data_IF_993937840902
#
_entry.id   IF_993937840902
#
_cell.length_a   1.000
_cell.length_b   1.000
_cell.length_c   1.000
_cell.angle_alpha   90.00
_cell.angle_beta   90.00
_cell.angle_gamma   90.00
#
_symmetry.space_group_name_H-M   'P 1'
#
loop_
_entity.id
_entity.type
_entity.pdbx_description
1 polymer ?
#
# COMPACT_ATOMS: atom_id res chain seq x y z
N UNK A 1 44.20 -52.05 -0.43
CA UNK A 1 44.00 -52.14 1.17
C UNK A 1 43.55 -50.67 0.95
N UNK A 2 42.23 -50.13 1.36
CA UNK A 2 41.50 -49.51 1.36
C UNK A 2 42.21 -48.05 2.68
N UNK A 3 42.30 -47.19 2.82
CA UNK A 3 41.75 -46.09 3.81
C UNK A 3 41.70 -46.25 5.31
N UNK A 4 42.57 -45.52 5.69
CA UNK A 4 42.49 -45.04 7.15
C UNK A 4 43.23 -43.45 6.77
N UNK A 5 42.28 -42.64 6.12
CA UNK A 5 42.63 -41.21 6.25
C UNK A 5 41.88 -40.77 7.78
N UNK A 6 42.29 -40.64 8.88
CA UNK A 6 42.11 -40.34 9.78
C UNK A 6 41.03 -38.95 9.81
N UNK A 7 40.19 -39.12 9.38
CA UNK A 7 39.47 -37.22 9.54
C UNK A 7 39.56 -36.23 10.97
N UNK A 8 40.42 -36.13 10.97
CA UNK A 8 40.88 -34.94 12.25
C UNK A 8 39.33 -34.30 12.08
N UNK A 9 38.73 -34.02 13.54
CA UNK A 9 37.23 -33.62 13.37
C UNK A 9 37.86 -31.94 13.39
N UNK A 10 36.68 -31.16 12.28
CA UNK A 10 37.18 -30.22 12.44
C UNK A 10 37.07 -29.46 13.63
N UNK A 11 37.83 -28.14 13.40
CA UNK A 11 37.94 -27.74 14.97
C UNK A 11 36.37 -26.79 15.72
N UNK A 12 36.09 -26.87 16.44
CA UNK A 12 34.69 -25.97 17.14
C UNK A 12 34.89 -24.43 16.80
N UNK A 13 33.97 -24.39 15.65
CA UNK A 13 33.53 -23.15 15.11
C UNK A 13 33.25 -21.91 16.14
N UNK A 14 33.91 -20.83 15.93
CA UNK A 14 33.95 -19.94 17.27
C UNK A 14 32.68 -20.10 17.94
N UNK A 15 31.80 -19.88 17.01
CA UNK A 15 29.82 -20.13 17.36
C UNK A 15 29.48 -21.03 18.77
N UNK A 16 30.24 -22.53 18.54
CA UNK A 16 30.07 -23.85 19.24
C UNK A 16 30.97 -23.22 20.99
N UNK A 17 31.96 -22.60 20.50
CA UNK A 17 32.56 -22.05 22.15
C UNK A 17 32.29 -20.96 22.59
N UNK A 18 31.21 -19.85 21.80
CA UNK A 18 30.50 -18.62 22.41
C UNK A 18 29.62 -19.45 23.00
N UNK A 19 28.77 -20.60 22.59
CA UNK A 19 27.63 -21.18 23.16
C UNK A 19 27.88 -21.71 24.39
N UNK A 20 28.84 -22.33 24.03
CA UNK A 20 29.73 -23.38 25.37
C UNK A 20 29.78 -22.30 26.19
N UNK A 21 30.52 -20.96 26.23
CA UNK A 21 30.81 -19.98 27.46
C UNK A 21 29.57 -19.14 27.75
N UNK A 22 28.45 -18.66 26.77
CA UNK A 22 27.04 -18.23 27.19
C UNK A 22 26.52 -19.49 28.19
N UNK A 23 26.28 -20.69 27.60
CA UNK A 23 25.81 -21.84 28.74
C UNK A 23 26.18 -21.69 30.36
N UNK A 24 27.64 -21.28 30.45
CA UNK A 24 28.32 -21.55 31.36
C UNK A 24 27.75 -20.48 32.55
N UNK A 25 28.53 -19.07 31.50
CA UNK A 25 27.89 -17.99 32.35
C UNK A 25 26.38 -17.76 32.92
N UNK A 26 25.41 -18.57 32.05
CA UNK A 26 23.80 -18.88 32.01
C UNK A 26 24.32 -19.78 33.82
N UNK A 27 24.71 -20.71 33.33
CA UNK A 27 24.64 -21.28 34.68
C UNK A 27 24.98 -20.71 36.00
N UNK A 28 25.74 -19.57 35.89
CA UNK A 28 26.66 -19.05 37.20
C UNK A 28 26.00 -17.76 37.35
N UNK A 29 25.14 -17.36 36.37
CA UNK A 29 24.27 -16.36 37.16
C UNK A 29 22.69 -17.00 37.85
N UNK A 30 22.24 -17.91 36.94
CA UNK A 30 21.22 -18.95 37.40
C UNK A 30 21.38 -19.41 38.82
N UNK A 31 22.71 -19.80 39.19
CA UNK A 31 23.18 -20.61 40.44
C UNK A 31 23.39 -19.51 41.78
N UNK A 32 23.15 -17.65 41.48
CA UNK A 32 23.23 -16.84 42.42
C UNK A 32 21.24 -16.80 42.65
N UNK A 33 20.74 -15.66 43.40
CA UNK A 33 19.81 -15.37 43.77
C UNK A 33 19.50 -13.94 43.03
N UNK A 34 20.60 -13.35 43.58
CA UNK A 34 20.56 -11.70 42.21
C UNK A 34 21.08 -12.06 40.80
N UNK A 35 21.87 -12.98 40.19
CA UNK A 35 21.80 -13.56 38.87
C UNK A 35 19.78 -13.54 38.55
N UNK A 36 19.62 -15.19 39.43
CA UNK A 36 18.27 -14.70 38.92
C UNK A 36 17.08 -13.85 38.92
N UNK A 37 17.30 -13.12 39.59
CA UNK A 37 16.29 -11.11 39.92
C UNK A 37 16.98 -10.68 38.42
N UNK A 38 18.24 -10.50 38.01
CA UNK A 38 18.94 -9.96 36.86
C UNK A 38 18.15 -10.44 35.37
N UNK A 39 18.06 -11.90 35.80
CA UNK A 39 17.91 -12.42 33.97
C UNK A 39 16.11 -12.30 34.21
N UNK A 40 15.51 -12.35 35.34
CA UNK A 40 14.18 -12.27 35.37
C UNK A 40 13.67 -10.69 35.01
N UNK A 41 14.18 -9.56 35.39
CA UNK A 41 14.07 -8.31 34.64
C UNK A 41 14.89 -7.67 33.76
N UNK A 42 16.02 -8.62 32.94
CA UNK A 42 16.06 -8.48 31.75
C UNK A 42 15.52 -8.98 30.72
N UNK A 43 14.65 -10.48 31.26
CA UNK A 43 14.03 -10.71 30.03
C UNK A 43 12.52 -9.95 30.05
N UNK A 44 12.31 -8.96 31.00
CA UNK A 44 11.35 -8.50 31.33
C UNK A 44 11.34 -7.01 30.00
N UNK A 45 12.58 -6.60 30.58
CA UNK A 45 12.42 -5.31 29.62
C UNK A 45 12.85 -5.51 28.40
N UNK A 46 13.66 -6.78 28.28
CA UNK A 46 13.92 -7.03 26.31
C UNK A 46 12.27 -7.61 25.84
N UNK A 47 11.56 -8.06 26.18
CA UNK A 47 10.32 -8.34 26.21
C UNK A 47 9.73 -6.70 25.13
N UNK A 48 9.56 -5.76 26.41
CA UNK A 48 9.39 -4.49 26.18
C UNK A 48 10.14 -3.94 25.02
N UNK A 49 11.53 -3.89 24.75
CA UNK A 49 12.05 -3.55 23.59
C UNK A 49 11.81 -4.15 22.62
N UNK A 50 11.97 -5.25 22.56
CA UNK A 50 11.34 -5.74 21.22
C UNK A 50 10.18 -5.80 20.59
N UNK A 51 9.01 -5.45 21.35
CA UNK A 51 7.42 -4.86 21.15
C UNK A 51 8.07 -3.50 20.38
N UNK A 52 8.23 -2.94 20.91
CA UNK A 52 8.65 -1.37 20.96
C UNK A 52 9.18 -1.85 19.18
N UNK A 53 10.07 -2.14 18.91
CA UNK A 53 10.74 -2.18 17.54
C UNK A 53 10.12 -2.92 16.87
N UNK A 54 9.13 -3.73 17.26
CA UNK A 54 7.85 -4.26 16.02
C UNK A 54 7.25 -3.32 15.71
N UNK A 55 6.33 -2.71 16.55
CA UNK A 55 4.96 -1.78 16.49
C UNK A 55 5.87 -0.53 15.75
N UNK A 56 7.13 -0.01 15.89
CA UNK A 56 7.76 0.97 15.26
C UNK A 56 8.28 0.16 13.99
N UNK A 57 8.32 -0.63 13.38
CA UNK A 57 8.52 -1.68 12.38
C UNK A 57 6.75 -1.83 11.33
N UNK A 58 5.79 -2.39 12.30
CA UNK A 58 4.92 -1.98 11.90
C UNK A 58 4.00 -0.33 11.34
N UNK A 59 4.60 0.74 12.14
CA UNK A 59 4.05 1.93 11.78
C UNK A 59 4.71 2.57 10.56
N UNK A 60 5.98 1.78 10.58
CA UNK A 60 6.43 2.18 8.80
C UNK A 60 5.63 1.32 8.18
N UNK A 61 5.60 -0.03 8.27
CA UNK A 61 4.58 -0.25 7.06
C UNK A 61 3.59 0.00 7.00
N UNK A 62 2.70 0.56 7.77
CA UNK A 62 1.35 1.33 7.63
C UNK A 62 1.82 2.91 6.77
N UNK A 63 2.86 3.68 6.94
CA UNK A 63 2.89 4.08 6.58
C UNK A 63 3.37 4.47 4.93
N UNK A 64 4.03 3.39 4.71
CA UNK A 64 4.83 3.36 3.20
C UNK A 64 3.24 2.87 2.65
N UNK A 65 2.19 1.62 3.07
CA UNK A 65 1.18 1.17 2.56
C UNK A 65 0.22 2.62 2.37
N UNK A 66 0.00 3.18 3.48
CA UNK A 66 -0.90 4.53 3.04
C UNK A 66 -0.39 5.45 1.71
N UNK A 67 1.19 5.50 1.84
CA UNK A 67 1.80 6.63 0.99
C UNK A 67 1.34 5.71 -0.73
N UNK A 68 1.84 4.26 -0.64
CA UNK A 68 1.47 3.67 -1.63
C UNK A 68 -0.39 3.97 -2.59
N UNK A 69 -1.01 3.84 -1.51
CA UNK A 69 -2.72 3.90 -1.93
C UNK A 69 -3.27 5.43 -2.08
N UNK A 70 -2.05 6.52 -1.17
CA UNK A 70 -2.40 7.76 -2.01
C UNK A 70 -1.85 8.27 -3.21
N UNK A 71 -0.70 7.10 -3.50
CA UNK A 71 -0.41 7.45 -5.34
C UNK A 71 -0.98 7.27 -6.03
N UNK A 72 -2.01 8.39 -6.75
CA UNK A 72 -2.46 7.69 -7.85
C UNK A 72 -2.02 6.35 -8.73
N UNK A 73 -2.24 5.49 -9.13
CA UNK A 73 -1.82 4.54 -10.03
C UNK A 73 -1.64 5.80 -11.60
N UNK A 74 -0.54 5.44 -12.19
CA UNK A 74 -0.55 5.89 -13.40
C UNK A 74 -1.35 5.29 -14.54
N UNK A 75 -2.33 6.27 -14.69
CA UNK A 75 -3.46 5.90 -15.80
C UNK A 75 -4.12 5.51 -15.46
N UNK A 76 -4.93 5.69 -13.94
CA UNK A 76 -5.66 5.67 -12.51
C UNK A 76 -7.05 5.51 -13.62
N UNK A 77 -8.15 4.24 -13.36
CA UNK A 77 -9.58 4.03 -14.12
C UNK A 77 -10.30 4.49 -13.94
N UNK A 78 -10.08 5.82 -13.38
CA UNK A 78 -10.95 7.20 -13.05
C UNK A 78 -10.64 7.93 -14.12
N UNK A 79 -9.35 8.71 -14.56
CA UNK A 79 -8.71 9.19 -15.52
C UNK A 79 -9.12 8.35 -16.67
N UNK A 80 -8.43 7.41 -16.84
CA UNK A 80 -9.02 6.81 -18.22
C UNK A 80 -10.83 6.82 -18.53
N UNK A 81 -11.58 6.80 -17.33
CA UNK A 81 -12.86 6.89 -17.56
C UNK A 81 -13.83 8.23 -17.71
N UNK A 82 -13.08 9.27 -16.73
CA UNK A 82 -13.18 10.47 -17.02
C UNK A 82 -13.07 11.28 -18.26
N UNK A 83 -12.00 10.99 -19.08
CA UNK A 83 -11.77 10.99 -20.54
C UNK A 83 -12.48 9.81 -21.47
N UNK A 84 -12.53 9.12 -21.34
CA UNK A 84 -13.84 8.28 -22.33
C UNK A 84 -15.38 9.02 -22.02
N UNK A 85 -16.04 9.52 -20.47
CA UNK A 85 -16.87 10.46 -20.55
C UNK A 85 -17.10 11.67 -21.25
N UNK A 86 -15.84 12.12 -21.21
CA UNK A 86 -15.47 13.93 -22.31
C UNK A 86 -15.94 13.14 -23.50
N UNK A 87 -15.14 12.07 -24.10
CA UNK A 87 -15.21 11.92 -25.64
C UNK A 87 -16.62 11.70 -25.94
N UNK A 88 -17.53 11.32 -24.70
CA UNK A 88 -18.82 10.67 -25.20
C UNK A 88 -19.46 12.13 -25.42
N UNK A 89 -19.38 12.98 -24.34
CA UNK A 89 -20.47 14.13 -24.49
C UNK A 89 -19.80 14.94 -25.19
N UNK A 90 -18.56 15.32 -26.31
CA UNK A 90 -18.38 15.59 -27.20
C UNK A 90 -18.79 15.03 -28.59
N UNK A 91 -19.15 14.09 -28.45
CA UNK A 91 -19.53 13.20 -29.44
C UNK A 91 -21.28 13.20 -29.73
N UNK A 92 -21.97 13.25 -28.18
CA UNK A 92 -23.45 13.87 -28.28
C UNK A 92 -23.33 15.10 -28.54
N UNK A 93 -22.71 16.22 -28.04
CA UNK A 93 -22.75 17.51 -28.41
C UNK A 93 -22.60 17.61 -29.88
N UNK A 94 -21.34 17.34 -30.62
CA UNK A 94 -21.39 17.08 -32.02
C UNK A 94 -22.43 16.58 -32.94
N UNK A 95 -23.09 15.96 -32.26
CA UNK A 95 -23.87 15.20 -33.22
C UNK A 95 -25.71 15.73 -33.21
N UNK A 96 -25.86 16.04 -31.82
CA UNK A 96 -26.70 17.14 -31.72
C UNK A 96 -26.97 19.05 -32.77
N UNK A 97 -25.57 19.03 -32.98
CA UNK A 97 -25.43 20.16 -33.69
C UNK A 97 -25.15 19.75 -35.06
N UNK A 98 -25.09 18.54 -35.31
CA UNK A 98 -25.01 17.93 -37.05
C UNK A 98 -26.54 18.21 -37.26
N UNK A 99 -27.43 17.28 -36.47
CA UNK A 99 -28.65 17.26 -36.51
C UNK A 99 -29.54 18.66 -36.81
N UNK A 100 -29.40 19.74 -36.00
CA UNK A 100 -29.65 21.28 -36.18
C UNK A 100 -29.64 21.76 -37.30
N UNK A 101 -27.78 21.28 -37.36
CA UNK A 101 -27.50 21.76 -39.41
C UNK A 101 -28.51 21.24 -40.58
N UNK A 102 -28.73 19.72 -40.15
CA UNK A 102 -29.68 19.35 -41.17
C UNK A 102 -31.07 19.43 -41.50
N UNK A 103 -31.68 19.99 -39.99
CA UNK A 103 -32.72 20.56 -39.98
C UNK A 103 -33.05 21.70 -40.20
N UNK A 104 -31.83 22.63 -40.34
CA UNK A 104 -31.45 23.94 -40.82
C UNK A 104 -31.40 23.71 -43.02
N UNK A 105 -30.88 22.94 -42.86
CA UNK A 105 -30.93 22.67 -44.22
C UNK A 105 -32.86 22.15 -45.08
N UNK A 106 -33.43 21.67 -44.24
CA UNK A 106 -34.51 20.99 -44.50
C UNK A 106 -35.25 21.80 -45.02
N UNK A 107 -35.08 23.07 -43.63
CA UNK A 107 -36.11 24.07 -43.67
C UNK A 107 -35.50 24.45 -44.60
N UNK A 108 -34.19 25.27 -45.31
CA UNK A 108 -34.20 26.18 -46.36
C UNK A 108 -34.23 25.58 -47.57
N UNK A 109 -34.78 24.54 -47.82
CA UNK A 109 -34.88 23.87 -48.91
C UNK A 109 -36.43 23.86 -48.97
N UNK A 110 -37.02 24.08 -47.66
CA UNK A 110 -38.92 23.95 -48.05
C UNK A 110 -38.99 25.24 -48.55
N UNK A 111 -38.24 26.74 -47.85
CA UNK A 111 -38.32 27.87 -48.21
C UNK A 111 -38.24 28.36 -49.91
N UNK A 112 -37.54 27.32 -50.72
CA UNK A 112 -36.80 27.38 -51.66
C UNK A 112 -38.59 26.65 -52.65
N UNK A 113 -38.75 25.54 -52.50
CA UNK A 113 -40.06 24.96 -52.44
C UNK A 113 -41.28 25.67 -52.92
N UNK A 114 -41.50 26.34 -51.74
CA UNK A 114 -42.32 27.01 -51.63
C UNK A 114 -42.45 28.67 -52.48
N UNK A 115 -41.46 28.98 -53.18
CA UNK A 115 -40.95 30.03 -53.64
C UNK A 115 -41.30 29.61 -55.02
N UNK A 116 -40.85 28.67 -55.84
CA UNK A 116 -41.35 28.33 -57.09
C UNK A 116 -42.92 27.90 -57.05
N UNK A 117 -43.45 28.64 -57.80
CA UNK A 117 -45.00 27.98 -57.90
C UNK A 117 -44.67 27.30 -59.07
N UNK A 118 -46.20 26.87 -59.42
CA UNK A 118 -46.00 25.52 -60.55
C UNK A 118 -45.45 26.11 -62.15
N UNK A 119 -44.86 25.42 -62.51
CA UNK A 119 -44.98 25.06 -64.67
C UNK A 119 -45.54 24.10 -64.61
N UNK A 120 -46.50 24.08 -65.25
CA UNK A 120 -47.81 22.44 -65.43
C UNK A 120 -47.09 22.18 -66.94
N UNK A 121 -46.81 21.07 -66.89
CA UNK A 121 -46.73 19.32 -68.46
C UNK A 121 -46.17 20.05 -69.46
N UNK A 122 -45.52 18.94 -69.82
CA UNK A 122 -46.06 18.19 -71.20
C UNK A 122 -44.94 17.34 -71.96
N UNK A 123 -45.14 15.92 -71.63
CA UNK A 123 -44.66 15.43 -73.08
C UNK A 123 -43.42 14.53 -72.49
N UNK A 124 -43.32 13.13 -72.66
CA UNK A 124 -42.10 12.41 -73.48
C UNK A 124 -42.77 10.88 -73.02
N UNK A 125 -42.90 10.27 -73.45
CA UNK A 125 -43.19 8.61 -73.25
C UNK A 125 -41.44 7.86 -73.70
N UNK A 126 -41.93 6.69 -72.67
CA UNK A 126 -40.81 5.75 -73.08
C UNK A 126 -39.69 5.24 -72.29
N UNK A 127 -39.02 3.63 -72.12
CA UNK A 127 -39.77 2.95 -71.60
C UNK A 127 -39.02 2.32 -70.12
N UNK A 128 -39.43 1.02 -69.46
CA UNK A 128 -39.15 0.65 -68.91
C UNK A 128 -37.81 -0.13 -68.88
N UNK A 129 -37.00 -0.52 -67.99
CA UNK A 129 -36.03 -1.15 -67.79
C UNK A 129 -36.37 -2.29 -66.91
N UNK A 130 -36.31 -3.38 -66.72
CA UNK A 130 -36.61 -4.61 -65.70
C UNK A 130 -35.77 -4.14 -64.65
N UNK A 131 -36.05 -4.93 -63.23
CA UNK A 131 -35.44 -5.17 -61.73
C UNK A 131 -34.23 -6.28 -61.79
N UNK A 132 -33.46 -4.95 -62.04
CA UNK A 132 -32.14 -5.86 -61.55
C UNK A 132 -32.01 -6.55 -60.30
N UNK A 133 -32.23 -7.51 -59.49
CA UNK A 133 -32.01 -8.41 -58.17
C UNK A 133 -30.59 -8.32 -58.12
N UNK A 134 -30.40 -7.54 -56.97
CA UNK A 134 -29.02 -7.42 -56.09
C UNK A 134 -29.66 -7.80 -54.75
N UNK A 135 -28.61 -8.76 -53.84
CA UNK A 135 -29.24 -9.12 -52.91
C UNK A 135 -28.83 -8.06 -51.45
N UNK A 136 -30.15 -8.15 -50.59
CA UNK A 136 -30.08 -7.75 -49.71
C UNK A 136 -28.71 -8.02 -48.66
N UNK A 137 -28.21 -6.89 -47.98
CA UNK A 137 -26.93 -7.13 -46.66
C UNK A 137 -27.81 -8.12 -45.85
N UNK A 138 -27.68 -9.58 -45.62
CA UNK A 138 -28.23 -9.96 -44.53
C UNK A 138 -27.30 -9.58 -42.97
N UNK A 139 -28.29 -8.38 -42.68
CA UNK A 139 -27.87 -8.05 -40.99
C UNK A 139 -27.83 -9.67 -40.40
N UNK A 140 -26.80 -9.79 -40.22
CA UNK A 140 -26.30 -10.76 -39.29
C UNK A 140 -26.75 -10.31 -37.41
N UNK A 141 -27.88 -11.38 -37.28
CA UNK A 141 -28.45 -11.02 -36.09
C UNK A 141 -26.94 -11.06 -34.74
N UNK A 142 -27.02 -9.93 -33.88
CA UNK A 142 -26.13 -10.71 -32.90
C UNK A 142 -26.13 -11.55 -31.99
N UNK A 143 -25.25 -12.93 -31.87
CA UNK A 143 -25.60 -13.66 -30.92
C UNK A 143 -26.06 -13.62 -29.50
N UNK A 144 -27.45 -13.94 -29.33
CA UNK A 144 -27.79 -14.14 -27.94
C UNK A 144 -26.47 -14.18 -26.99
N UNK A 145 -26.95 -13.20 -25.52
CA UNK A 145 -25.51 -13.51 -24.34
C UNK A 145 -25.59 -14.48 -24.52
N UNK A 146 -24.30 -15.61 -24.06
CA UNK A 146 -24.45 -16.64 -23.87
C UNK A 146 -24.82 -16.48 -22.20
N UNK A 147 -25.48 -17.48 -21.74
CA UNK A 147 -25.93 -17.84 -20.27
C UNK A 147 -24.39 -17.99 -19.18
N UNK A 148 -23.94 -17.02 -18.70
CA UNK A 148 -23.32 -17.04 -17.40
C UNK A 148 -23.45 -17.93 -16.90
N UNK A 149 -23.36 -19.08 -16.41
CA UNK A 149 -23.88 -19.57 -15.04
C UNK A 149 -23.32 -18.73 -14.09
N UNK A 150 -24.13 -18.47 -12.88
CA UNK A 150 -23.72 -18.04 -11.74
C UNK A 150 -22.39 -18.90 -11.19
N UNK A 151 -21.35 -18.14 -11.26
CA UNK A 151 -20.32 -18.65 -10.09
C UNK A 151 -21.01 -18.79 -8.98
N UNK A 152 -20.81 -19.84 -8.56
CA UNK A 152 -21.01 -20.27 -6.72
C UNK A 152 -19.86 -19.43 -6.27
N UNK A 153 -20.20 -18.64 -5.79
CA UNK A 153 -19.42 -17.72 -5.08
C UNK A 153 -19.51 -18.42 -3.18
N UNK A 154 -18.46 -19.62 -3.17
CA UNK A 154 -18.85 -19.87 -1.38
C UNK A 154 -18.84 -18.40 -0.79
N UNK A 155 -19.97 -17.87 0.15
CA UNK A 155 -20.48 -17.28 1.16
C UNK A 155 -19.19 -17.62 1.65
N UNK A 156 -18.10 -16.50 2.11
CA UNK A 156 -17.12 -17.05 3.35
C UNK A 156 -18.49 -17.02 4.78
N UNK A 157 -18.22 -18.46 5.16
CA UNK A 157 -18.95 -18.74 6.28
C UNK A 157 -18.04 -17.90 7.74
N UNK A 158 -18.71 -16.78 8.00
CA UNK A 158 -18.86 -16.25 9.01
C UNK A 158 -18.59 -17.51 10.20
N UNK A 159 -17.20 -17.45 10.37
CA UNK A 159 -16.54 -18.56 11.58
C UNK A 159 -17.08 -17.29 12.91
N UNK A 160 -18.29 -18.12 13.49
CA UNK A 160 -18.26 -17.69 14.65
C UNK A 160 -17.14 -17.87 15.54
N UNK A 161 -16.35 -16.74 16.21
CA UNK A 161 -15.34 -17.20 16.80
C UNK A 161 -16.58 -17.23 18.01
N UNK A 162 -16.49 -18.14 18.68
CA UNK A 162 -17.06 -18.45 20.23
C UNK A 162 -16.00 -17.44 20.84
N UNK A 163 -16.78 -16.48 21.66
CA UNK A 163 -15.90 -15.41 22.81
C UNK A 163 -14.72 -16.52 23.87
N UNK A 164 -14.23 -16.90 23.63
CA UNK A 164 -13.56 -18.00 24.79
C UNK A 164 -13.57 -16.46 26.16
N UNK A 165 -13.79 -17.59 26.93
CA UNK A 165 -14.16 -16.78 28.69
C UNK A 165 -13.31 -15.86 28.90
N UNK A 166 -13.36 -14.95 29.61
CA UNK A 166 -11.99 -13.93 29.55
C UNK A 166 -12.11 -14.61 31.08
N UNK A 167 -10.15 -15.01 31.24
CA UNK A 167 -9.97 -15.40 32.38
C UNK A 167 -9.34 -13.83 32.78
N UNK A 168 -10.81 -14.02 34.09
CA UNK A 168 -10.27 -12.72 35.28
C UNK A 168 -9.16 -12.74 35.34
N UNK A 169 -7.39 -12.72 35.38
CA UNK A 169 -6.68 -12.58 36.09
C UNK A 169 -7.01 -11.86 37.60
N UNK A 170 -6.58 -12.91 38.60
CA UNK A 170 -6.55 -11.98 39.86
C UNK A 170 -5.93 -10.48 39.95
N UNK A 171 -7.02 -9.75 39.93
CA UNK A 171 -6.35 -7.93 40.04
C UNK A 171 -5.73 -8.48 41.67
N UNK A 172 -3.85 -7.89 41.57
CA UNK A 172 -3.04 -7.97 42.88
C UNK A 172 -3.93 -6.95 43.47
N UNK A 173 -4.74 -7.27 44.77
CA UNK A 173 -4.87 -6.58 45.74
C UNK A 173 -3.67 -5.29 46.66
N UNK A 174 -3.85 -4.43 46.82
CA UNK A 174 -3.00 -3.40 47.05
C UNK A 174 -2.83 -4.22 48.31
N UNK A 175 -1.41 -4.10 48.56
CA UNK A 175 -0.96 -4.47 49.64
C UNK A 175 -0.79 -3.30 50.32
N UNK A 176 -1.66 -3.34 51.74
CA UNK A 176 -1.83 -2.35 52.66
C UNK A 176 -0.78 -1.65 53.53
N UNK A 177 0.56 -0.96 52.72
CA UNK A 177 1.42 -0.17 53.38
C UNK A 177 0.68 0.01 55.10
N UNK A 178 1.59 -0.18 56.13
CA UNK A 178 1.51 0.34 57.48
C UNK A 178 1.52 1.79 57.12
N UNK A 179 1.06 3.07 57.57
CA UNK A 179 1.22 4.12 57.60
C UNK A 179 2.67 4.93 57.43
N UNK A 180 2.24 5.68 56.91
CA UNK A 180 3.67 6.48 56.12
C UNK A 180 4.44 7.48 57.38
N UNK A 181 5.70 7.14 57.60
CA UNK A 181 6.50 8.22 58.12
C UNK A 181 6.83 9.24 56.72
N UNK A 182 6.50 10.52 56.84
CA UNK A 182 6.60 11.18 56.13
C UNK A 182 7.96 11.40 55.27
N UNK A 183 7.89 11.78 53.97
CA UNK A 183 9.56 11.72 52.97
C UNK A 183 10.12 12.65 53.52
N UNK A 184 11.51 12.48 53.09
CA UNK A 184 12.15 13.41 53.60
C UNK A 184 11.87 13.67 51.62
N UNK A 185 12.05 15.22 51.50
CA UNK A 185 12.22 15.42 50.26
C UNK A 185 13.66 15.67 49.44
N UNK A 186 13.97 14.59 48.93
CA UNK A 186 15.33 13.85 48.55
C UNK A 186 15.15 13.82 46.83
N UNK A 187 15.18 15.13 46.45
CA UNK A 187 16.30 15.55 45.26
C UNK A 187 16.06 14.65 44.30
N UNK A 188 15.69 14.81 43.20
CA UNK A 188 15.84 14.17 41.95
C UNK A 188 17.47 14.07 41.58
N UNK A 189 17.87 12.91 41.49
CA UNK A 189 19.02 12.56 41.57
C UNK A 189 19.41 12.24 39.97
N UNK A 190 20.12 13.30 40.03
CA UNK A 190 20.71 13.53 38.46
C UNK A 190 21.60 12.28 38.44
N UNK A 191 21.04 12.01 36.94
CA UNK A 191 21.30 10.33 36.45
C UNK A 191 22.87 10.26 36.25
N UNK A 192 23.40 9.32 36.76
CA UNK A 192 24.97 9.12 36.89
C UNK A 192 25.85 9.55 35.45
N UNK A 193 24.43 9.03 34.46
CA UNK A 193 24.94 9.87 32.68
C UNK A 193 25.35 10.97 32.74
N UNK A 194 24.11 12.08 33.26
CA UNK A 194 24.61 13.10 33.71
C UNK A 194 25.44 14.14 33.96
N UNK A 195 25.80 12.87 35.24
CA UNK A 195 27.06 13.62 36.08
C UNK A 195 28.55 13.10 35.72
N UNK A 196 28.63 12.25 34.51
CA UNK A 196 29.71 11.64 34.28
C UNK A 196 29.67 12.48 32.46
N UNK A 197 28.96 13.20 31.99
CA UNK A 197 28.74 13.99 31.02
C UNK A 197 29.60 15.46 31.44
N UNK A 198 29.26 15.97 32.46
CA UNK A 198 28.89 16.77 33.11
C UNK A 198 30.66 17.31 33.67
N UNK A 199 31.24 16.17 34.10
CA UNK A 199 32.69 15.76 34.95
C UNK A 199 33.15 15.80 33.62
N UNK A 200 33.34 15.52 31.97
CA UNK A 200 33.74 15.12 31.26
C UNK A 200 34.75 13.95 30.85
N UNK A 201 34.00 12.87 31.73
CA UNK A 201 34.36 11.52 32.03
C UNK A 201 34.09 10.80 30.57
N UNK A 202 32.51 11.31 30.03
CA UNK A 202 32.28 10.84 29.03
C UNK A 202 32.26 11.84 27.60
N UNK A 203 32.46 11.62 26.71
CA UNK A 203 32.43 12.66 25.37
C UNK A 203 31.25 11.83 24.70
N UNK A 204 30.64 12.81 24.32
CA UNK A 204 29.15 12.58 23.46
C UNK A 204 29.51 12.25 21.95
N UNK A 205 29.60 11.08 21.21
CA UNK A 205 30.10 11.00 19.92
C UNK A 205 30.01 12.59 19.37
N UNK A 206 30.51 12.98 18.61
CA UNK A 206 30.02 14.33 17.29
C UNK A 206 29.69 13.51 16.58
N UNK A 207 28.52 14.21 16.29
CA UNK A 207 27.34 13.89 15.16
C UNK A 207 28.27 13.45 13.49
N UNK A 208 28.41 12.29 13.26
CA UNK A 208 29.02 12.37 12.07
C UNK A 208 28.50 13.54 11.06
N UNK A 209 29.58 14.13 10.62
CA UNK A 209 29.56 15.08 9.39
C UNK A 209 28.67 14.53 8.26
N UNK A 210 27.65 13.83 8.34
CA UNK A 210 27.21 13.57 7.01
C UNK A 210 26.87 14.30 6.04
N UNK A 211 27.54 14.31 4.83
CA UNK A 211 27.23 15.96 3.90
C UNK A 211 25.55 15.62 3.78
N UNK A 212 24.94 16.68 4.07
CA UNK A 212 23.98 16.99 3.38
C UNK A 212 23.64 16.87 2.52
N UNK A 213 24.50 17.20 1.57
CA UNK A 213 24.26 16.56 -0.19
C UNK A 213 24.74 15.89 -0.57
N UNK A 214 25.01 14.74 0.24
CA UNK A 214 25.98 13.91 -0.23
C UNK A 214 25.01 13.21 -1.40
N UNK A 215 23.68 12.72 -1.06
CA UNK A 215 22.97 12.07 -1.73
C UNK A 215 22.48 12.54 -3.17
N UNK A 216 22.24 13.85 -2.86
CA UNK A 216 22.60 15.10 -4.45
C UNK A 216 23.50 14.97 -5.26
N UNK A 217 25.02 14.72 -4.27
CA UNK A 217 25.98 14.77 -5.00
C UNK A 217 26.00 13.26 -6.16
N UNK A 218 25.54 12.19 -5.64
CA UNK A 218 25.47 10.98 -6.00
C UNK A 218 24.46 11.10 -7.20
N UNK A 219 23.37 11.67 -7.67
CA UNK A 219 22.33 11.50 -8.51
C UNK A 219 23.19 12.26 -9.70
N UNK A 220 22.83 11.52 -10.98
CA UNK A 220 22.99 11.77 -11.97
C UNK A 220 23.12 13.63 -12.48
N UNK A 221 23.22 14.20 -13.63
CA UNK A 221 22.98 15.39 -14.20
C UNK A 221 21.18 15.28 -14.76
N UNK A 222 21.14 14.37 -15.26
CA UNK A 222 19.59 14.51 -15.80
C UNK A 222 18.73 14.09 -14.68
N UNK A 223 19.12 13.60 -13.24
CA UNK A 223 17.82 13.24 -12.39
C UNK A 223 18.00 14.66 -11.57
N UNK A 224 19.15 15.32 -11.32
CA UNK A 224 19.15 16.63 -11.15
C UNK A 224 18.18 17.45 -11.17
N UNK A 225 18.29 17.46 -12.84
CA UNK A 225 17.16 18.58 -13.82
C UNK A 225 16.30 17.97 -13.72
N UNK A 226 15.49 17.01 -13.67
CA UNK A 226 13.76 16.59 -13.51
C UNK A 226 13.90 16.96 -11.82
N UNK A 227 14.42 16.90 -10.92
CA UNK A 227 13.80 17.28 -9.24
C UNK A 227 13.87 18.73 -9.38
N UNK A 228 14.41 19.76 -10.07
CA UNK A 228 14.06 20.94 -9.96
C UNK A 228 13.67 21.66 -11.16
N UNK A 229 12.79 21.17 -12.16
CA UNK A 229 11.89 21.84 -13.35
C UNK A 229 10.44 21.23 -13.30
#
# INVERSE_FOLDING_TARGET
MAEHAATLPPPPRDDDADEAEFTALLGALQGTARGRRFLEEFARRQRNADTVMVLDAVARIEARLAAQQAEPPPGAPTAAVDELVRIIDEGRAALAQAAEALAAVDALKAQFDTAGGPAAADTGAAPAPEPVHAPEPTRAAPPPPADVPPADVPAPEAAMIEPLPAAVLPTPAPAVMPPADEPPEEEAAVSLGQALLTEGMVTLPAPPAADALAALRRMTQADKLAFFS
#
